data_IF_660691372921
#
_entry.id   IF_660691372921
#
_cell.length_a   1.000
_cell.length_b   1.000
_cell.length_c   1.000
_cell.angle_alpha   90.00
_cell.angle_beta   90.00
_cell.angle_gamma   90.00
#
_symmetry.space_group_name_H-M   'P 1'
#
loop_
_entity.id
_entity.type
_entity.pdbx_description
1 polymer ?
#
# COMPACT_ATOMS: atom_id res chain seq x y z
N UNK A 1 6.14 -0.03 -10.33
CA UNK A 1 5.84 -0.41 -11.17
C UNK A 1 5.51 -2.12 -11.92
N UNK A 2 6.78 -2.66 -11.82
CA UNK A 2 7.15 -4.14 -12.11
C UNK A 2 6.44 -4.47 -11.03
N UNK A 3 6.37 -4.28 -9.58
CA UNK A 3 5.52 -4.93 -8.09
C UNK A 3 4.46 -4.73 -8.52
N UNK A 4 3.37 -3.64 -9.08
CA UNK A 4 2.33 -3.84 -9.18
C UNK A 4 1.52 -5.06 -10.47
N UNK A 5 2.71 -5.06 -11.37
CA UNK A 5 2.53 -5.73 -12.51
C UNK A 5 2.78 -7.46 -12.07
N UNK A 6 3.64 -7.61 -11.05
CA UNK A 6 4.04 -8.98 -10.49
C UNK A 6 2.81 -9.82 -9.71
N UNK A 7 2.24 -8.27 -8.95
CA UNK A 7 1.11 -8.74 -7.93
C UNK A 7 -0.20 -9.10 -8.74
N UNK A 8 -0.58 -8.11 -9.80
CA UNK A 8 -1.92 -8.34 -10.94
C UNK A 8 -1.66 -9.81 -11.42
N UNK A 9 -0.44 -9.56 -11.82
CA UNK A 9 0.02 -11.21 -12.91
C UNK A 9 -0.60 -12.28 -11.84
N UNK A 10 0.18 -12.39 -10.96
CA UNK A 10 -0.02 -13.35 -9.51
C UNK A 10 -1.52 -13.65 -8.90
N UNK A 11 -1.89 -12.49 -8.83
CA UNK A 11 -3.53 -12.55 -8.55
C UNK A 11 -4.15 -13.13 -9.97
N UNK A 12 -4.27 -13.12 -10.82
CA UNK A 12 -4.44 -13.41 -12.28
C UNK A 12 -4.43 -15.22 -12.42
N UNK A 13 -2.89 -15.46 -12.32
CA UNK A 13 -2.45 -16.86 -12.51
C UNK A 13 -3.01 -17.66 -11.62
N UNK A 14 -3.16 -16.85 -10.34
CA UNK A 14 -4.54 -17.95 -8.96
C UNK A 14 -5.72 -17.81 -9.36
N UNK A 15 -6.43 -16.96 -10.62
CA UNK A 15 -7.55 -17.37 -10.84
C UNK A 15 -7.86 -18.33 -12.01
N UNK A 16 -7.01 -19.23 -12.56
CA UNK A 16 -6.57 -20.15 -13.36
C UNK A 16 -7.26 -21.08 -12.55
N UNK A 17 -7.85 -22.18 -13.25
CA UNK A 17 -8.57 -23.12 -12.61
C UNK A 17 -7.48 -24.50 -12.82
N UNK A 18 -6.90 -24.59 -13.43
CA UNK A 18 -5.40 -25.65 -13.57
C UNK A 18 -4.40 -25.16 -12.50
N UNK A 19 -4.08 -23.95 -11.95
CA UNK A 19 -3.15 -23.37 -10.92
C UNK A 19 -3.47 -23.62 -9.31
N UNK A 20 -5.15 -23.52 -9.10
CA UNK A 20 -5.56 -23.88 -8.36
C UNK A 20 -5.99 -25.12 -7.82
N UNK A 21 -5.56 -26.19 -8.65
CA UNK A 21 -5.75 -27.87 -8.90
C UNK A 21 -4.23 -27.70 -8.40
N UNK A 22 -3.42 -27.68 -8.96
CA UNK A 22 -2.20 -27.39 -8.54
C UNK A 22 -1.52 -27.17 -7.22
N UNK A 23 -1.79 -26.32 -6.54
CA UNK A 23 -2.05 -25.41 -5.29
C UNK A 23 -2.96 -26.32 -3.88
N UNK A 24 -3.53 -27.05 -4.44
CA UNK A 24 -4.73 -27.27 -3.11
C UNK A 24 -5.60 -25.81 -2.61
N UNK A 25 -5.27 -24.82 -3.01
CA UNK A 25 -6.14 -23.86 -2.66
C UNK A 25 -7.23 -24.04 -3.72
N UNK A 26 -8.25 -23.80 -3.03
CA UNK A 26 -9.68 -23.50 -3.65
C UNK A 26 -10.00 -22.09 -3.24
N UNK A 27 -9.56 -21.30 -3.72
CA UNK A 27 -9.89 -20.03 -3.66
C UNK A 27 -11.03 -19.46 -4.46
N UNK A 28 -12.18 -19.34 -4.20
CA UNK A 28 -13.39 -18.62 -5.12
C UNK A 28 -12.83 -17.70 -5.09
N UNK A 29 -11.98 -16.88 -5.90
CA UNK A 29 -11.68 -15.53 -6.70
C UNK A 29 -12.57 -15.39 -7.63
N UNK A 30 -13.64 -14.78 -7.43
CA UNK A 30 -14.30 -14.63 -8.51
C UNK A 30 -13.90 -12.72 -8.93
N UNK A 31 -13.93 -12.50 -10.14
CA UNK A 31 -13.52 -11.01 -11.04
C UNK A 31 -13.57 -9.67 -9.90
N UNK A 32 -14.84 -9.98 -9.00
CA UNK A 32 -15.18 -9.12 -7.81
C UNK A 32 -14.34 -9.20 -6.96
N UNK A 33 -14.00 -9.51 -6.08
CA UNK A 33 -12.60 -10.05 -5.35
C UNK A 33 -11.38 -9.63 -6.11
N UNK A 34 -11.23 -9.82 -7.11
CA UNK A 34 -9.99 -9.36 -7.92
C UNK A 34 -9.91 -7.51 -7.92
N UNK A 35 -11.18 -7.32 -8.46
CA UNK A 35 -11.50 -5.63 -8.64
C UNK A 35 -11.41 -5.15 -7.56
N UNK A 36 -12.08 -5.60 -6.18
CA UNK A 36 -12.36 -4.96 -4.68
C UNK A 36 -10.61 -4.79 -4.76
N UNK A 37 -10.07 -6.11 -4.53
CA UNK A 37 -8.16 -5.73 -4.04
C UNK A 37 -7.37 -5.01 -4.97
N UNK A 38 -7.68 -4.64 -6.28
CA UNK A 38 -6.82 -3.78 -6.99
C UNK A 38 -7.61 -2.28 -6.30
N UNK A 39 -8.47 -2.35 -6.30
CA UNK A 39 -9.10 -1.25 -5.46
C UNK A 39 -8.67 -1.03 -3.95
N UNK A 40 -8.45 -1.51 -3.51
CA UNK A 40 -7.78 -1.70 -1.99
C UNK A 40 -6.38 -1.30 -2.26
N UNK A 41 -5.54 -1.53 -2.84
CA UNK A 41 -4.29 -1.46 -3.31
C UNK A 41 -4.30 -0.17 -3.76
N UNK A 42 -4.73 0.33 -4.34
CA UNK A 42 -4.63 1.89 -5.05
C UNK A 42 -4.06 2.91 -4.32
N UNK A 43 -4.63 3.31 -2.92
CA UNK A 43 -4.35 4.16 -1.56
C UNK A 43 -3.79 3.98 -1.16
N UNK A 44 -2.70 2.54 -0.70
CA UNK A 44 -1.79 1.70 -0.48
C UNK A 44 -0.93 2.44 -1.20
N UNK A 45 -1.14 2.25 -2.55
CA UNK A 45 0.08 2.56 -3.73
C UNK A 45 0.51 3.90 -3.40
N UNK A 46 -0.19 4.81 -3.74
CA UNK A 46 -0.60 6.43 -3.83
C UNK A 46 0.26 7.11 -2.70
N UNK A 47 -0.08 6.28 -0.97
CA UNK A 47 0.54 6.83 0.30
C UNK A 47 1.97 6.43 -0.04
N UNK A 48 2.58 5.25 -0.31
CA UNK A 48 3.78 4.52 -0.13
C UNK A 48 4.46 5.49 -1.19
N UNK A 49 4.10 5.88 -2.51
CA UNK A 49 4.97 6.73 -3.00
C UNK A 49 4.87 7.83 -3.07
N UNK A 50 4.02 8.68 -2.13
CA UNK A 50 4.19 10.04 -1.62
C UNK A 50 5.15 9.58 -0.54
N UNK A 51 5.16 9.05 0.43
CA UNK A 51 5.81 8.89 1.71
C UNK A 51 6.96 8.48 0.96
N UNK A 52 7.76 8.16 -0.20
CA UNK A 52 8.70 7.25 -0.80
C UNK A 52 9.74 9.11 -0.92
N UNK A 53 8.69 9.68 -1.82
CA UNK A 53 9.12 11.04 -2.59
C UNK A 53 9.37 12.11 -1.45
N UNK A 54 8.66 12.23 -0.03
CA UNK A 54 8.85 13.05 0.80
C UNK A 54 10.54 12.48 1.51
N UNK A 55 10.58 11.64 1.62
CA UNK A 55 11.70 11.28 2.41
C UNK A 55 12.95 11.02 1.71
N UNK A 56 12.93 10.64 0.04
CA UNK A 56 13.93 11.27 -0.78
C UNK A 56 14.05 12.42 -1.13
N UNK A 57 13.29 13.88 -0.54
CA UNK A 57 13.43 15.18 -0.82
C UNK A 57 14.47 15.69 0.03
N UNK A 58 14.39 14.64 1.22
CA UNK A 58 15.35 15.10 2.20
C UNK A 58 16.42 15.05 2.50
N UNK A 59 17.02 13.56 1.63
CA UNK A 59 18.05 13.16 1.12
C UNK A 59 19.18 14.12 0.93
N UNK A 60 20.35 13.79 0.86
CA UNK A 60 21.40 14.73 1.06
C UNK A 60 22.22 14.10 -0.15
N UNK A 61 22.21 13.00 -0.37
CA UNK A 61 22.43 12.02 -1.58
C UNK A 61 21.64 11.12 -1.72
N UNK A 62 21.62 10.61 -2.83
CA UNK A 62 21.00 9.28 -3.84
C UNK A 62 21.66 8.00 -3.07
N UNK A 63 22.52 7.66 -2.60
CA UNK A 63 22.59 6.68 -1.94
C UNK A 63 21.81 6.26 -0.59
N UNK A 64 21.54 7.98 0.81
CA UNK A 64 20.70 7.91 1.59
C UNK A 64 19.35 7.83 1.27
N UNK A 65 18.57 8.53 -0.23
CA UNK A 65 17.50 8.27 -0.23
C UNK A 65 16.92 6.65 -0.58
N UNK A 66 17.70 6.34 -1.33
CA UNK A 66 17.66 4.84 -1.80
C UNK A 66 17.85 3.58 -0.10
N UNK A 67 18.92 4.09 0.85
CA UNK A 67 18.34 3.42 2.01
C UNK A 67 16.99 3.80 2.72
N UNK A 68 16.25 4.93 2.69
CA UNK A 68 15.16 5.34 3.36
C UNK A 68 14.03 4.70 2.42
N UNK A 69 14.14 4.58 0.95
CA UNK A 69 13.39 3.90 0.41
C UNK A 69 13.09 2.10 0.85
N UNK A 70 14.63 1.90 0.74
CA UNK A 70 14.13 0.21 1.26
C UNK A 70 13.49 0.56 2.91
N UNK A 71 14.05 1.75 3.86
CA UNK A 71 13.25 1.52 4.98
C UNK A 71 11.70 1.80 5.10
N UNK A 72 11.03 2.16 4.27
CA UNK A 72 9.85 2.82 4.15
C UNK A 72 8.94 1.09 3.63
N UNK A 73 9.77 0.41 2.59
CA UNK A 73 9.18 -0.72 1.83
C UNK A 73 9.52 -1.93 2.89
N UNK A 74 10.68 -1.38 3.76
CA UNK A 74 10.63 -2.86 4.73
C UNK A 74 9.26 -2.44 6.27
N UNK A 75 9.11 -1.32 6.57
CA UNK A 75 8.26 -0.99 7.47
C UNK A 75 6.83 -1.24 6.74
N UNK A 76 6.35 -0.99 5.74
CA UNK A 76 4.85 -1.56 5.23
C UNK A 76 5.26 -3.14 4.81
N UNK A 77 5.97 -3.94 4.75
CA UNK A 77 6.22 -5.62 4.98
C UNK A 77 5.74 -6.31 6.18
N UNK A 78 6.63 -5.65 6.83
CA UNK A 78 6.97 -5.74 8.55
C UNK A 78 5.44 -6.38 9.18
N UNK A 79 3.70 -5.33 9.08
CA UNK A 79 2.73 -5.52 9.89
C UNK A 79 2.42 -7.11 8.57
N UNK A 80 2.78 -7.34 7.35
CA UNK A 80 2.22 -8.43 7.00
C UNK A 80 2.83 -9.96 6.91
N UNK A 81 4.38 -9.57 7.54
CA UNK A 81 4.82 -10.69 8.16
C UNK A 81 4.18 -10.99 9.39
N UNK A 82 4.21 -10.12 10.37
CA UNK A 82 3.50 -10.20 12.13
C UNK A 82 2.38 -11.20 11.86
N UNK A 83 1.20 -10.63 10.92
CA UNK A 83 -0.03 -11.37 10.38
C UNK A 83 0.08 -12.39 10.04
N UNK A 84 0.91 -12.89 9.10
CA UNK A 84 1.52 -14.51 8.73
C UNK A 84 1.61 -15.10 9.82
N UNK A 85 2.34 -14.94 10.50
CA UNK A 85 2.58 -15.78 11.33
C UNK A 85 2.34 -15.93 12.99
N UNK A 86 1.40 -14.84 13.06
CA UNK A 86 0.84 -14.74 14.51
C UNK A 86 -0.28 -14.93 14.70
N UNK A 87 -1.51 -16.07 14.70
CA UNK A 87 -2.74 -15.94 14.57
C UNK A 87 -3.95 -14.86 15.51
N UNK A 88 -3.60 -13.68 15.39
CA UNK A 88 -4.31 -12.73 15.58
C UNK A 88 -5.53 -12.22 15.33
N UNK A 89 -6.26 -12.50 16.01
CA UNK A 89 -7.96 -12.19 16.20
C UNK A 89 -7.84 -10.72 15.23
N UNK A 90 -8.37 -10.21 14.50
CA UNK A 90 -8.42 -8.69 14.09
C UNK A 90 -9.56 -8.22 14.84
N UNK A 91 -9.26 -7.20 15.88
CA UNK A 91 -10.13 -5.88 16.63
C UNK A 91 -10.49 -4.75 15.56
N UNK A 92 -11.66 -4.60 14.95
CA UNK A 92 -12.22 -3.21 14.51
C UNK A 92 -11.11 -2.72 14.34
N UNK A 93 -11.03 -1.65 15.26
CA UNK A 93 -9.99 -0.75 14.94
C UNK A 93 -8.84 -1.06 14.30
N UNK A 94 -8.41 -2.34 13.79
CA UNK A 94 -7.06 -2.81 13.09
C UNK A 94 -7.70 -1.98 11.82
N UNK A 95 -8.82 -2.94 11.31
CA UNK A 95 -9.47 -2.22 9.97
C UNK A 95 -8.53 -1.02 9.46
N UNK A 96 -9.04 -0.12 10.19
CA UNK A 96 -8.74 1.31 10.39
C UNK A 96 -7.24 1.80 10.17
N UNK A 97 -6.28 0.95 10.20
CA UNK A 97 -4.88 1.16 10.10
C UNK A 97 -4.36 0.80 8.85
N UNK A 98 -3.87 1.79 8.11
CA UNK A 98 -3.08 1.72 6.83
C UNK A 98 -2.64 0.83 6.46
N UNK A 99 -2.35 0.27 5.71
CA UNK A 99 -1.73 -1.53 4.85
C UNK A 99 -2.15 -2.88 6.26
N UNK A 100 -2.54 -2.73 7.41
CA UNK A 100 -3.23 -3.45 8.06
C UNK A 100 -4.73 -3.96 7.77
N UNK A 101 -5.34 -2.73 7.57
CA UNK A 101 -6.52 -2.51 7.67
C UNK A 101 -6.86 -3.50 5.63
N UNK A 102 -6.27 -2.86 4.88
CA UNK A 102 -6.74 -3.60 3.49
C UNK A 102 -5.88 -5.00 3.53
N UNK A 103 -5.06 -5.52 4.17
CA UNK A 103 -4.25 -6.88 4.61
C UNK A 103 -5.45 -7.24 4.92
N UNK A 104 -6.26 -7.35 5.93
CA UNK A 104 -7.14 -8.12 6.45
C UNK A 104 -8.43 -7.50 5.27
N UNK A 105 -9.05 -6.64 4.82
CA UNK A 105 -9.74 -6.69 4.21
C UNK A 105 -9.39 -7.94 2.90
N UNK A 106 -8.50 -7.53 2.52
CA UNK A 106 -8.19 -8.55 1.05
C UNK A 106 -8.23 -10.32 1.81
N UNK A 107 -8.20 -10.43 2.99
CA UNK A 107 -7.73 -11.96 3.36
C UNK A 107 -9.17 -12.27 3.52
N UNK A 108 -9.83 -11.44 4.24
CA UNK A 108 -11.77 -12.23 4.93
C UNK A 108 -12.24 -12.27 3.25
N UNK A 109 -12.20 -10.92 2.14
CA UNK A 109 -12.92 -11.41 1.26
C UNK A 109 -12.40 -12.34 0.43
N UNK A 110 -11.09 -13.06 0.69
CA UNK A 110 -10.70 -14.21 0.09
C UNK A 110 -11.78 -15.48 0.78
N UNK A 111 -11.56 -15.24 1.93
CA UNK A 111 -12.11 -16.06 2.97
C UNK A 111 -13.68 -16.34 2.69
N UNK A 112 -14.58 -14.94 1.57
CA UNK A 112 -15.74 -15.11 1.53
C UNK A 112 -16.33 -14.74 3.18
N UNK A 113 -16.36 -14.11 3.73
CA UNK A 113 -16.56 -13.08 4.65
C UNK A 113 -17.31 -12.07 4.09
N UNK A 114 -18.11 -11.52 4.90
CA UNK A 114 -18.80 -10.33 4.11
C UNK A 114 -18.03 -9.34 4.89
N UNK A 115 -17.41 -7.97 4.17
CA UNK A 115 -16.90 -7.00 4.34
C UNK A 115 -18.08 -5.69 4.89
N UNK A 116 -17.84 -4.69 5.59
CA UNK A 116 -18.53 -3.87 6.23
C UNK A 116 -17.76 -2.69 4.90
N UNK A 117 -18.68 -2.34 3.84
CA UNK A 117 -18.48 -1.07 3.30
C UNK A 117 -18.01 0.31 3.93
N UNK A 118 -18.56 0.49 4.75
CA UNK A 118 -18.18 1.62 5.56
C UNK A 118 -16.76 1.63 6.23
N UNK A 119 -16.64 0.77 6.62
CA UNK A 119 -14.87 0.35 6.98
C UNK A 119 -13.61 0.24 5.87
N UNK A 120 -14.23 -0.47 5.02
CA UNK A 120 -13.44 -0.46 3.81
C UNK A 120 -13.11 1.16 3.27
N UNK A 121 -14.25 1.87 2.86
CA UNK A 121 -13.74 3.03 2.25
C UNK A 121 -13.29 4.15 3.51
N UNK A 122 -13.86 3.81 4.47
CA UNK A 122 -12.80 4.63 5.19
C UNK A 122 -11.44 4.50 5.74
N UNK A 123 -10.89 3.19 5.69
CA UNK A 123 -9.93 2.72 5.98
C UNK A 123 -8.89 3.39 3.97
N UNK A 124 -9.69 3.54 3.29
CA UNK A 124 -9.12 3.62 1.99
C UNK A 124 -9.00 5.29 1.91
N UNK A 125 -9.82 6.24 2.69
CA UNK A 125 -9.97 7.38 2.79
C UNK A 125 -8.43 7.84 3.75
N UNK A 126 -8.21 7.67 5.02
CA UNK A 126 -7.31 7.26 5.93
C UNK A 126 -5.95 7.39 5.10
N UNK A 127 -5.91 6.07 4.77
CA UNK A 127 -4.99 5.61 3.12
C UNK A 127 -4.39 7.04 2.90
N UNK A 128 -5.06 7.18 1.72
CA UNK A 128 -5.19 8.36 0.39
C UNK A 128 -5.17 9.55 1.68
N UNK A 129 -5.64 10.23 2.39
CA UNK A 129 -5.66 10.95 3.28
C UNK A 129 -3.88 11.55 3.96
N UNK A 130 -3.49 10.11 4.31
CA UNK A 130 -1.87 10.40 5.03
C UNK A 130 -0.79 10.44 3.83
N UNK A 131 -1.23 9.94 2.40
CA UNK A 131 -0.42 10.12 0.90
C UNK A 131 -0.52 11.62 0.92
N UNK A 132 -2.14 12.07 0.76
CA UNK A 132 -1.85 13.52 0.34
C UNK A 132 -1.51 14.49 0.91
N UNK A 133 -0.91 14.23 2.47
CA UNK A 133 -0.66 15.41 3.60
C UNK A 133 0.98 14.50 2.95
N UNK A 134 1.53 14.01 3.17
CA UNK A 134 3.28 13.72 2.46
C UNK A 134 3.62 14.40 1.04
N UNK A 135 2.45 14.18 0.55
CA UNK A 135 2.46 14.91 -1.02
C UNK A 135 2.59 16.37 -0.48
N UNK A 136 1.85 17.14 -0.29
CA UNK A 136 1.90 18.42 0.16
C UNK A 136 2.94 18.79 0.88
N UNK A 137 3.61 18.09 1.98
CA UNK A 137 4.67 18.30 2.86
C UNK A 137 5.92 18.53 1.68
N UNK A 138 5.83 17.23 0.81
CA UNK A 138 6.84 17.38 -0.45
C UNK A 138 6.97 19.01 -1.21
N UNK A 139 5.41 19.25 -1.67
CA UNK A 139 5.44 20.28 -2.55
C UNK A 139 5.95 21.45 -1.27
N UNK A 140 5.51 21.64 -0.41
CA UNK A 140 6.45 23.10 0.57
C UNK A 140 7.79 22.87 0.60
N UNK A 141 8.40 21.44 0.66
CA UNK A 141 9.86 21.56 0.81
C UNK A 141 10.46 22.15 -0.84
N UNK A 142 10.24 21.67 -1.51
CA UNK A 142 10.19 22.48 -2.91
C UNK A 142 10.04 23.89 -3.34
N UNK A 143 9.15 23.73 -2.91
CA UNK A 143 8.32 25.61 -2.86
C UNK A 143 9.83 26.65 -1.99
N UNK A 144 10.20 26.07 -0.88
CA UNK A 144 11.26 26.36 -0.35
C UNK A 144 12.67 26.81 -0.99
N UNK A 145 13.07 25.82 -1.23
CA UNK A 145 14.65 25.30 -2.26
C UNK A 145 14.11 26.74 -3.51
N UNK A 146 13.08 26.27 -4.41
CA UNK A 146 13.15 27.44 -5.01
C UNK A 146 13.18 28.88 -5.11
N UNK A 147 12.65 29.64 -3.69
CA UNK A 147 12.98 30.92 -3.02
C UNK A 147 14.26 31.09 -2.97
N UNK A 148 14.92 29.91 -2.37
CA UNK A 148 16.70 30.37 -1.66
C UNK A 148 17.08 30.35 -2.92
N UNK A 149 17.22 29.11 -4.30
CA UNK A 149 18.23 29.87 -5.02
C UNK A 149 17.37 30.38 -6.28
N UNK A 150 16.69 30.99 -6.24
CA UNK A 150 15.92 32.38 -7.26
C UNK A 150 16.57 33.53 -6.52
N UNK A 151 17.06 33.96 -5.58
CA UNK A 151 17.66 34.92 -4.99
C UNK A 151 18.83 35.44 -5.27
N UNK A 152 19.59 34.16 -6.11
CA UNK A 152 20.96 34.28 -6.10
C UNK A 152 21.72 34.73 -7.39
N UNK A 153 20.16 35.16 -8.40
CA UNK A 153 20.54 35.63 -10.17
C UNK A 153 19.91 36.99 -9.98
N UNK A 154 20.12 37.71 -9.29
CA UNK A 154 19.35 39.74 -9.27
C UNK A 154 20.91 39.93 -8.63
#
# INVERSE_FOLDING_TARGET
LATFLATALFLVLLGIPQVQNFTNIQLNVGWGVILAAVGLIIPVAFMAVALEMLVASNARSVKEAQTYTQLIAFAGFLPSLFLSVLPIRPQEWMYLIPTIGQLYFITDMSRGLPLDAAQVVLCSLLTAAIGAAALLATMRLYNREQIILGKSSA
#
